data_IF_619463218077
#
_entry.id   IF_619463218077
#
_cell.length_a   1.000
_cell.length_b   1.000
_cell.length_c   1.000
_cell.angle_alpha   90.00
_cell.angle_beta   90.00
_cell.angle_gamma   90.00
#
_symmetry.space_group_name_H-M   'P 1'
#
loop_
_entity.id
_entity.type
_entity.pdbx_description
1 polymer ?
#
# COMPACT_ATOMS: atom_id res chain seq x y z
N UNK A 1 -0.91 15.45 5.95
CA UNK A 1 -2.48 14.75 4.86
C UNK A 1 -1.81 14.00 4.22
N UNK A 2 -2.45 12.73 4.00
CA UNK A 2 -1.89 11.34 2.77
C UNK A 2 -2.27 12.56 1.45
N UNK A 3 -3.36 13.11 1.15
CA UNK A 3 -2.77 13.97 -0.13
C UNK A 3 -1.99 14.98 -0.39
N UNK A 4 -1.33 15.93 0.78
CA UNK A 4 -0.45 16.63 0.63
C UNK A 4 1.25 15.48 0.50
N UNK A 5 1.08 14.27 1.15
CA UNK A 5 2.26 13.54 0.65
C UNK A 5 2.46 12.89 -0.90
N UNK A 6 1.19 12.14 -0.87
CA UNK A 6 0.87 12.06 -2.64
C UNK A 6 1.66 13.44 -3.82
N UNK A 7 0.98 14.49 -3.28
CA UNK A 7 1.01 15.61 -4.56
C UNK A 7 2.91 15.95 -4.03
N UNK A 8 3.46 16.05 -3.32
CA UNK A 8 4.74 16.05 -3.01
C UNK A 8 5.52 14.95 -3.37
N UNK A 9 5.01 13.82 -3.79
CA UNK A 9 5.57 12.54 -4.16
C UNK A 9 5.79 13.19 -5.76
N UNK A 10 4.36 13.39 -6.07
CA UNK A 10 3.89 13.51 -7.47
C UNK A 10 4.59 14.69 -8.50
N UNK A 11 4.81 15.68 -7.03
CA UNK A 11 5.94 16.95 -8.09
C UNK A 11 7.31 17.39 -7.58
N UNK A 12 7.77 16.51 -6.74
CA UNK A 12 8.97 16.94 -5.68
C UNK A 12 8.97 17.97 -5.43
N UNK A 13 7.49 18.65 -4.77
CA UNK A 13 7.77 20.00 -4.13
C UNK A 13 6.85 19.35 -2.75
N UNK A 14 7.89 19.62 -1.81
CA UNK A 14 7.56 19.28 0.19
C UNK A 14 6.76 20.69 0.44
N UNK A 15 6.01 21.79 -0.18
CA UNK A 15 6.10 23.20 0.70
C UNK A 15 4.43 23.29 0.00
N UNK A 16 3.76 22.23 -0.64
CA UNK A 16 2.54 23.28 -0.56
C UNK A 16 1.81 23.88 0.32
N UNK A 17 1.90 24.74 0.66
CA UNK A 17 0.33 25.19 1.63
C UNK A 17 -0.97 26.08 0.53
N UNK A 18 -1.04 25.35 0.21
CA UNK A 18 -2.50 25.04 -0.49
C UNK A 18 -3.99 24.46 0.25
N UNK A 19 -5.17 24.94 0.22
CA UNK A 19 -6.26 24.00 0.64
C UNK A 19 -6.44 22.58 -0.15
N UNK A 20 -7.44 21.51 0.37
CA UNK A 20 -7.55 20.60 -0.17
C UNK A 20 -7.62 20.18 -1.75
N UNK A 21 -8.72 21.58 -2.17
CA UNK A 21 -9.09 21.63 -3.26
C UNK A 21 -7.88 21.72 -4.24
N UNK A 22 -6.90 22.39 -3.71
CA UNK A 22 -5.84 23.07 -4.47
C UNK A 22 -4.76 21.57 -4.46
N UNK A 23 -4.43 21.30 -3.65
CA UNK A 23 -3.60 19.67 -3.49
C UNK A 23 -4.54 18.60 -4.96
N UNK A 24 -5.73 18.59 -4.41
CA UNK A 24 -6.55 17.62 -5.64
C UNK A 24 -6.13 17.78 -7.06
N UNK A 25 -6.32 19.16 -7.45
CA UNK A 25 -6.54 19.62 -8.54
C UNK A 25 -4.81 19.27 -9.09
N UNK A 26 -4.04 19.59 -8.43
CA UNK A 26 -2.59 19.38 -8.58
C UNK A 26 -2.12 17.93 -8.67
N UNK A 27 -2.77 17.22 -8.19
CA UNK A 27 -2.51 15.68 -7.85
C UNK A 27 -3.20 15.34 -9.16
N UNK A 28 -4.76 15.91 -9.74
CA UNK A 28 -5.28 15.50 -10.91
C UNK A 28 -4.17 15.74 -12.20
N UNK A 29 -3.66 17.02 -12.42
CA UNK A 29 -2.79 16.79 -12.97
C UNK A 29 -1.57 16.45 -13.23
N UNK A 30 -0.94 15.96 -12.21
CA UNK A 30 -0.03 15.46 -12.30
C UNK A 30 -0.14 13.91 -12.85
N UNK A 31 -1.63 13.43 -12.63
CA UNK A 31 -1.25 11.50 -12.92
C UNK A 31 -2.33 11.55 -14.29
N UNK A 32 -3.13 12.80 -14.74
CA UNK A 32 -3.79 13.04 -16.15
C UNK A 32 -3.35 11.66 -17.40
N UNK A 33 -3.69 11.14 -17.74
CA UNK A 33 -3.19 10.64 -18.92
C UNK A 33 -1.38 9.81 -18.29
N UNK A 34 -1.07 9.66 -17.14
CA UNK A 34 -0.45 8.45 -16.85
C UNK A 34 -0.74 7.60 -16.42
N UNK A 35 -0.12 6.36 -16.97
CA UNK A 35 -0.05 4.99 -15.69
C UNK A 35 0.04 5.04 -14.34
N UNK A 36 -0.74 4.76 -13.64
CA UNK A 36 0.23 4.76 -12.03
C UNK A 36 -0.07 3.96 -11.55
N UNK A 37 0.84 3.21 -10.57
CA UNK A 37 0.74 2.16 -9.56
C UNK A 37 0.53 2.93 -8.28
N UNK A 38 -0.55 3.00 -7.43
CA UNK A 38 -0.95 3.63 -6.09
C UNK A 38 -1.00 2.43 -5.08
N UNK A 39 -0.39 2.59 -4.09
CA UNK A 39 -0.33 1.63 -3.20
C UNK A 39 -0.64 2.09 -1.80
N UNK A 40 -1.66 1.61 -1.19
CA UNK A 40 -2.40 1.96 0.11
C UNK A 40 -2.06 0.94 1.23
N UNK A 41 -1.35 1.13 1.97
CA UNK A 41 -0.57 0.48 2.72
C UNK A 41 -1.43 0.24 3.95
N UNK A 42 -1.58 -0.62 4.44
CA UNK A 42 -2.18 -1.11 5.97
C UNK A 42 -3.54 0.06 6.21
N UNK A 43 -4.90 -0.15 4.94
CA UNK A 43 -5.81 0.49 5.54
C UNK A 43 -6.58 -0.08 6.51
N UNK A 44 -7.78 0.66 7.35
CA UNK A 44 -8.55 0.08 8.42
C UNK A 44 -10.09 0.45 8.29
N UNK A 45 -10.82 -0.38 8.76
CA UNK A 45 -11.98 0.11 8.56
C UNK A 45 -12.52 1.25 9.69
N UNK A 46 -13.13 2.03 9.04
CA UNK A 46 -13.75 3.19 9.86
C UNK A 46 -14.91 4.07 9.41
N UNK A 47 -15.87 4.93 10.33
CA UNK A 47 -17.00 5.13 9.61
C UNK A 47 -16.98 5.82 8.08
N UNK A 48 -15.98 6.53 7.81
CA UNK A 48 -15.55 7.73 6.45
C UNK A 48 -15.04 6.71 5.68
N UNK A 49 -14.78 5.51 6.06
CA UNK A 49 -13.47 5.31 4.64
C UNK A 49 -14.30 4.88 3.03
N UNK A 50 -15.77 4.75 3.40
CA UNK A 50 -16.72 4.46 1.86
C UNK A 50 -16.41 6.24 0.88
N UNK A 51 -16.90 7.15 2.08
CA UNK A 51 -16.56 8.16 1.58
C UNK A 51 -15.44 8.82 1.24
N UNK A 52 -14.47 8.41 2.35
CA UNK A 52 -12.88 9.02 1.50
C UNK A 52 -12.30 8.14 -0.01
N UNK A 53 -13.03 6.80 -0.31
CA UNK A 53 -12.50 5.94 -0.76
C UNK A 53 -12.86 6.33 -1.98
N UNK A 54 -14.40 7.05 -2.30
CA UNK A 54 -15.24 7.64 -2.90
C UNK A 54 -14.50 9.00 -3.43
N UNK A 55 -14.38 9.68 -2.89
CA UNK A 55 -13.11 10.70 -3.22
C UNK A 55 -11.68 10.55 -3.88
N UNK A 56 -10.90 9.28 -3.45
CA UNK A 56 -9.64 8.86 -3.94
C UNK A 56 -10.36 8.33 -5.39
N UNK A 57 -11.18 7.50 -5.51
CA UNK A 57 -11.31 6.75 -6.42
C UNK A 57 -11.73 7.83 -7.70
N UNK A 58 -12.54 9.11 -7.49
CA UNK A 58 -12.56 9.81 -8.44
C UNK A 58 -11.44 10.76 -9.17
N UNK A 59 -10.25 11.24 -7.54
CA UNK A 59 -9.12 11.64 -8.07
C UNK A 59 -8.68 10.48 -8.93
N UNK A 60 -8.09 9.58 -8.81
CA UNK A 60 -6.89 8.03 -9.80
C UNK A 60 -7.92 7.74 -10.65
N UNK A 61 -9.31 8.26 -11.17
CA UNK A 61 -9.85 8.23 -12.54
C UNK A 61 -9.52 8.73 -13.28
N UNK A 62 -8.50 9.44 -13.34
CA UNK A 62 -7.80 10.84 -14.49
C UNK A 62 -6.69 9.93 -14.79
N UNK A 63 -6.54 9.20 -14.46
CA UNK A 63 -5.03 7.83 -14.66
C UNK A 63 -5.64 7.54 -16.26
N UNK A 64 -4.50 6.97 -16.94
CA UNK A 64 -4.29 6.52 -17.94
C UNK A 64 -4.82 4.90 -17.76
N UNK A 65 -5.30 4.50 -18.91
CA UNK A 65 -6.05 3.24 -18.71
C UNK A 65 -5.25 2.02 -18.09
N UNK A 66 -5.16 0.87 -17.21
CA UNK A 66 -4.33 0.26 -16.85
C UNK A 66 -3.86 0.69 -15.37
N UNK A 67 -4.08 1.74 -14.98
CA UNK A 67 -3.75 2.16 -13.91
C UNK A 67 -4.47 1.48 -13.06
N UNK A 68 -3.83 1.29 -11.67
CA UNK A 68 -3.85 0.08 -10.68
C UNK A 68 -3.30 0.82 -8.86
N UNK A 69 -5.01 0.51 -8.41
CA UNK A 69 -4.70 0.86 -6.77
C UNK A 69 -4.53 -0.48 -6.16
N UNK A 70 -3.27 -0.29 -5.24
CA UNK A 70 -3.12 -1.60 -4.99
C UNK A 70 -3.32 -1.53 -3.37
N UNK A 71 -4.12 -2.31 -2.63
CA UNK A 71 -4.56 -2.05 -1.32
C UNK A 71 -4.20 -3.09 -0.27
N UNK A 72 -3.32 -3.09 0.62
CA UNK A 72 -2.87 -3.96 1.70
C UNK A 72 -4.06 -3.94 3.34
N UNK A 73 -4.16 -4.51 3.34
CA UNK A 73 -5.23 -4.34 4.80
C UNK A 73 -5.01 -5.48 5.72
N UNK A 74 -5.36 -5.84 6.71
CA UNK A 74 -5.83 -6.83 7.82
C UNK A 74 -7.10 -7.13 7.55
N UNK A 75 -8.19 -6.57 7.20
CA UNK A 75 -9.94 -6.11 7.54
C UNK A 75 -10.20 -6.35 5.61
N UNK A 76 -11.27 -7.85 5.83
CA UNK A 76 -11.97 -8.17 4.57
C UNK A 76 -13.28 -7.16 5.02
N UNK A 77 -13.65 -6.54 5.39
CA UNK A 77 -14.48 -5.60 5.63
C UNK A 77 -13.78 -4.71 5.23
N UNK A 78 -12.98 -3.93 4.92
CA UNK A 78 -12.01 -2.99 4.18
C UNK A 78 -12.19 -3.16 2.67
N UNK A 79 -11.57 -4.15 2.30
CA UNK A 79 -12.41 -4.81 0.95
C UNK A 79 -13.21 -4.80 0.44
N UNK A 80 -14.01 -5.08 0.94
CA UNK A 80 -15.50 -5.17 0.49
C UNK A 80 -15.66 -3.56 0.27
N UNK A 81 -15.32 -2.75 1.64
CA UNK A 81 -16.32 -1.37 1.06
C UNK A 81 -15.48 -0.74 0.15
N UNK A 82 -14.03 -1.44 -0.12
CA UNK A 82 -13.42 -0.79 -1.58
C UNK A 82 -14.03 -1.56 -2.54
N UNK A 83 -14.79 -1.93 -3.12
CA UNK A 83 -15.24 -3.08 -3.84
C UNK A 83 -14.42 -4.21 -4.77
N UNK A 84 -13.47 -4.41 -4.08
CA UNK A 84 -12.83 -5.83 -3.97
C UNK A 84 -13.43 -7.03 -4.38
N UNK A 85 -13.69 -7.52 -5.41
CA UNK A 85 -14.40 -8.43 -5.67
C UNK A 85 -13.85 -10.23 -5.16
N UNK A 86 -12.24 -9.62 -5.23
CA UNK A 86 -11.16 -11.21 -4.94
C UNK A 86 -10.18 -10.42 -4.34
N UNK A 87 -10.22 -10.05 -2.84
CA UNK A 87 -8.77 -9.89 -2.55
C UNK A 87 -7.93 -10.99 -2.25
N UNK A 88 -6.82 -10.55 -2.42
CA UNK A 88 -5.58 -11.21 -2.75
C UNK A 88 -5.51 -11.88 -1.38
N UNK A 89 -5.21 -13.11 -0.70
CA UNK A 89 -5.33 -13.73 0.71
C UNK A 89 -3.72 -13.95 0.61
N UNK A 90 -3.13 -13.23 1.59
CA UNK A 90 -1.58 -13.71 1.80
C UNK A 90 -1.79 -15.09 2.48
N UNK A 91 -1.08 -15.87 2.01
CA UNK A 91 -0.50 -17.13 2.87
C UNK A 91 0.27 -16.83 3.67
N UNK A 92 0.56 -18.07 4.75
CA UNK A 92 1.90 -18.20 5.36
C UNK A 92 2.84 -18.50 4.46
N UNK A 93 4.24 -18.02 5.21
CA UNK A 93 5.20 -18.80 4.38
C UNK A 93 5.43 -20.64 4.51
N UNK A 94 5.50 -21.42 3.85
CA UNK A 94 5.94 -22.52 3.78
C UNK A 94 6.46 -22.69 5.42
N UNK A 95 6.86 -23.80 6.03
CA UNK A 95 7.88 -23.95 7.05
C UNK A 95 9.08 -23.64 6.66
N UNK A 96 9.64 -24.34 5.55
CA UNK A 96 11.18 -24.13 5.08
C UNK A 96 11.38 -22.82 4.47
N UNK A 97 10.46 -21.90 3.87
CA UNK A 97 10.34 -20.59 3.53
C UNK A 97 10.94 -19.96 4.37
N UNK A 98 10.07 -20.28 5.79
CA UNK A 98 9.79 -19.76 7.27
C UNK A 98 11.06 -19.74 7.79
N UNK A 99 12.12 -20.94 7.73
CA UNK A 99 13.25 -21.79 8.22
C UNK A 99 14.26 -20.50 7.46
N UNK A 100 14.77 -20.57 5.92
CA UNK A 100 15.12 -19.70 5.16
C UNK A 100 15.32 -18.33 5.94
N UNK A 101 14.05 -17.60 5.94
CA UNK A 101 13.62 -16.05 6.07
C UNK A 101 14.83 -16.42 8.00
N UNK A 102 13.99 -16.92 8.80
CA UNK A 102 14.41 -17.09 10.21
C UNK A 102 15.95 -17.19 10.14
N UNK A 103 16.78 -17.95 9.46
CA UNK A 103 18.13 -18.11 8.99
C UNK A 103 18.99 -16.93 8.43
N UNK A 104 18.26 -16.29 7.71
CA UNK A 104 18.81 -14.69 7.11
C UNK A 104 18.94 -13.87 8.00
N UNK A 105 17.54 -13.71 8.84
CA UNK A 105 17.80 -12.56 9.76
C UNK A 105 18.29 -13.30 11.09
N UNK A 106 18.35 -14.16 11.96
CA UNK A 106 18.94 -14.59 13.02
C UNK A 106 20.32 -14.91 12.98
N UNK A 107 21.65 -15.15 11.87
CA UNK A 107 22.54 -15.62 11.70
C UNK A 107 23.13 -15.10 10.46
N UNK A 108 23.68 -13.68 10.94
CA UNK A 108 24.25 -12.91 9.93
C UNK A 108 25.85 -13.80 9.42
N UNK A 109 26.17 -13.49 7.88
CA UNK A 109 27.22 -14.53 7.49
C UNK A 109 28.25 -14.71 8.31
N UNK A 110 28.13 -16.37 8.29
CA UNK A 110 29.41 -17.01 8.99
C UNK A 110 29.28 -17.79 10.66
N UNK A 111 27.69 -17.18 11.41
CA UNK A 111 27.80 -18.43 12.33
C UNK A 111 26.83 -19.24 12.28
N UNK A 112 27.08 -20.31 11.89
CA UNK A 112 26.79 -21.67 12.31
C UNK A 112 26.65 -22.22 13.62
N UNK A 113 25.93 -21.78 14.82
CA UNK A 113 25.17 -22.12 15.84
C UNK A 113 24.69 -23.06 15.70
N UNK A 114 24.71 -24.36 16.30
CA UNK A 114 24.33 -25.96 16.16
C UNK A 114 23.24 -25.41 17.04
N UNK A 115 22.35 -25.04 16.95
CA UNK A 115 20.86 -24.60 17.28
C UNK A 115 19.70 -24.43 15.94
N UNK A 116 20.12 -25.37 15.07
CA UNK A 116 19.25 -25.40 14.07
C UNK A 116 18.20 -26.24 14.46
N UNK A 117 18.38 -27.44 15.53
CA UNK A 117 17.43 -27.97 15.89
C UNK A 117 16.50 -27.31 16.81
N UNK A 118 16.73 -26.42 17.54
CA UNK A 118 16.24 -25.37 18.45
C UNK A 118 15.33 -24.29 17.47
N UNK A 119 15.44 -23.79 16.83
CA UNK A 119 15.04 -22.76 15.60
C UNK A 119 13.72 -23.58 14.80
N UNK A 120 14.28 -25.08 14.91
CA UNK A 120 12.68 -25.69 13.92
C UNK A 120 12.13 -26.37 14.79
N UNK A 121 12.07 -26.27 16.17
CA UNK A 121 10.78 -26.36 17.09
C UNK A 121 9.93 -25.49 16.71
#
# INVERSE_FOLDING_TARGET
DVMQNMVAFATDETHLQCGMLQLQYHFQCQITNKKILLVLDNVWDHKQLSLQWQGLRDLVGFGAPGSVVLTTTRSLGVAKTMGIVSPYMLKDLANEDSWHLFKRVAFTQGQDPGIEAIGRE
#
